data_IF_071891648304
#
_entry.id   IF_071891648304
#
_cell.length_a   1.000
_cell.length_b   1.000
_cell.length_c   1.000
_cell.angle_alpha   90.00
_cell.angle_beta   90.00
_cell.angle_gamma   90.00
#
_symmetry.space_group_name_H-M   'P 1'
#
loop_
_entity.id
_entity.type
_entity.pdbx_description
1 polymer ?
#
# COMPACT_ATOMS: atom_id res chain seq x y z
N UNK A 1 -5.70 19.51 5.79
CA UNK A 1 -6.58 18.47 6.23
C UNK A 1 -7.72 18.44 5.99
N UNK A 2 -8.84 17.86 5.85
CA UNK A 2 -10.19 17.42 5.87
C UNK A 2 -10.98 17.74 7.05
N UNK A 3 -12.30 18.41 6.97
CA UNK A 3 -12.91 19.14 8.47
C UNK A 3 -13.83 17.62 8.69
N UNK A 4 -14.64 17.78 9.65
CA UNK A 4 -15.20 16.92 10.36
C UNK A 4 -14.61 15.68 10.17
N UNK A 5 -13.66 15.62 10.95
CA UNK A 5 -12.57 14.36 11.72
C UNK A 5 -12.71 14.13 12.60
N UNK A 6 -12.20 13.37 13.05
CA UNK A 6 -12.39 12.50 14.71
C UNK A 6 -10.76 13.42 15.41
N UNK A 7 -10.83 13.73 16.40
CA UNK A 7 -9.27 14.29 17.21
C UNK A 7 -8.74 12.45 17.86
N UNK A 8 -7.57 13.35 18.17
CA UNK A 8 -7.11 12.30 18.78
C UNK A 8 -7.08 11.93 19.88
N UNK A 9 -6.40 11.59 21.37
CA UNK A 9 -6.37 11.87 22.33
C UNK A 9 -7.14 12.74 23.15
N UNK A 10 -5.84 13.73 22.64
CA UNK A 10 -6.69 15.23 23.22
C UNK A 10 -7.73 15.84 22.86
N UNK A 11 -8.57 15.16 22.22
CA UNK A 11 -10.14 15.72 21.68
C UNK A 11 -9.82 17.07 21.18
N UNK A 12 -8.83 17.44 20.75
CA UNK A 12 -8.96 19.17 19.88
C UNK A 12 -8.54 18.35 18.25
N UNK A 13 -10.16 19.45 18.03
CA UNK A 13 -10.18 18.83 16.17
C UNK A 13 -9.28 19.81 15.69
N UNK A 14 -9.39 19.89 14.43
CA UNK A 14 -8.54 20.61 13.20
C UNK A 14 -9.22 22.04 13.59
N UNK A 15 -10.65 22.58 13.62
CA UNK A 15 -11.33 23.18 13.57
C UNK A 15 -10.71 24.09 14.73
N UNK A 16 -10.01 23.93 15.68
CA UNK A 16 -9.43 24.54 17.00
C UNK A 16 -8.76 24.76 16.62
N UNK A 17 -7.36 23.90 15.80
CA UNK A 17 -5.94 25.09 15.26
C UNK A 17 -6.34 25.65 14.00
N UNK A 18 -7.29 25.59 13.45
CA UNK A 18 -7.28 26.58 12.18
C UNK A 18 -8.14 28.03 13.07
N UNK A 19 -8.84 27.97 13.95
CA UNK A 19 -9.46 28.77 14.75
C UNK A 19 -8.12 29.79 15.58
N UNK A 20 -7.51 29.14 16.08
CA UNK A 20 -6.58 29.78 16.94
C UNK A 20 -5.42 29.91 16.39
N UNK A 21 -5.21 29.69 15.25
CA UNK A 21 -3.65 29.63 14.95
C UNK A 21 -3.21 30.87 14.78
N UNK A 22 -3.21 31.78 15.49
CA UNK A 22 -2.74 32.69 15.01
C UNK A 22 -2.60 33.61 16.95
N UNK A 23 -2.69 32.13 17.79
CA UNK A 23 -2.39 32.79 19.00
C UNK A 23 -1.26 31.03 19.26
N UNK A 24 -2.00 29.95 18.77
CA UNK A 24 -0.98 28.79 19.11
C UNK A 24 0.31 28.84 17.98
N UNK A 25 0.08 28.92 17.12
CA UNK A 25 0.88 28.96 15.66
C UNK A 25 2.07 29.08 16.07
N UNK A 26 2.74 30.00 17.50
CA UNK A 26 4.04 30.11 17.77
C UNK A 26 4.41 29.25 18.69
N UNK A 27 3.84 28.60 19.32
CA UNK A 27 3.73 27.85 20.48
C UNK A 27 4.23 26.54 19.67
N UNK A 28 3.22 25.89 19.25
CA UNK A 28 3.26 24.83 17.71
C UNK A 28 4.82 24.93 17.18
N UNK A 29 4.79 26.25 16.78
CA UNK A 29 6.44 25.64 16.14
C UNK A 29 7.59 26.01 17.34
N UNK A 30 7.92 26.13 18.01
CA UNK A 30 8.87 25.97 19.42
C UNK A 30 8.47 24.58 19.62
N UNK A 31 7.48 24.26 19.97
CA UNK A 31 7.33 22.84 20.40
C UNK A 31 8.05 21.73 19.39
N UNK A 32 7.62 22.15 17.78
CA UNK A 32 8.22 21.28 16.68
C UNK A 32 9.99 21.57 16.64
N UNK A 33 10.49 22.39 16.83
CA UNK A 33 11.83 23.12 17.15
C UNK A 33 12.55 22.32 17.84
N UNK A 34 11.73 22.01 19.45
CA UNK A 34 12.88 21.40 20.33
C UNK A 34 12.61 20.30 20.16
N UNK A 35 11.26 18.92 19.43
CA UNK A 35 11.68 17.91 19.01
C UNK A 35 12.34 17.52 17.95
N UNK A 36 12.62 18.82 17.23
CA UNK A 36 14.06 18.21 16.60
C UNK A 36 14.91 18.46 17.13
N UNK A 37 15.68 19.36 17.86
CA UNK A 37 16.68 19.70 18.59
C UNK A 37 16.79 17.84 19.50
N UNK A 38 16.13 18.19 20.50
CA UNK A 38 15.84 16.86 21.33
C UNK A 38 15.50 15.42 20.29
N UNK A 39 15.38 14.89 19.22
CA UNK A 39 15.27 13.92 18.77
C UNK A 39 13.77 13.49 18.80
N UNK A 40 13.12 13.95 19.99
CA UNK A 40 11.64 13.31 20.70
C UNK A 40 10.40 13.95 20.66
N UNK A 41 9.17 13.48 20.03
CA UNK A 41 7.89 14.29 20.53
C UNK A 41 7.69 14.09 21.74
N UNK A 42 6.38 15.15 21.76
CA UNK A 42 5.65 15.12 23.45
C UNK A 42 5.44 13.90 23.79
N UNK A 43 5.21 13.45 24.63
CA UNK A 43 4.36 12.10 25.05
C UNK A 43 3.02 11.61 24.65
N UNK A 44 2.05 12.98 24.20
CA UNK A 44 0.11 13.16 23.90
C UNK A 44 0.70 12.93 22.35
N UNK A 45 1.30 13.44 21.38
CA UNK A 45 2.40 13.42 20.07
C UNK A 45 2.17 11.78 19.42
N UNK A 46 3.25 11.09 20.85
CA UNK A 46 3.76 9.90 20.41
C UNK A 46 2.83 8.86 21.07
N UNK A 47 1.42 8.96 21.29
CA UNK A 47 0.49 8.17 21.27
C UNK A 47 -0.37 8.10 20.56
N UNK A 48 -0.83 6.63 20.10
CA UNK A 48 -1.47 6.55 19.21
C UNK A 48 -2.98 5.50 19.43
N UNK A 49 -4.26 5.89 19.16
CA UNK A 49 -5.34 5.51 19.30
C UNK A 49 -5.99 4.83 18.65
N UNK A 50 -5.52 3.13 18.71
CA UNK A 50 -6.08 2.32 17.49
C UNK A 50 -7.81 2.10 17.77
N UNK A 51 -8.54 2.24 16.70
CA UNK A 51 -9.96 1.73 16.61
C UNK A 51 -9.95 0.86 14.97
N UNK A 52 -10.75 -0.14 15.47
CA UNK A 52 -10.87 -0.99 14.61
C UNK A 52 -12.25 -0.47 13.83
N UNK A 53 -12.28 -0.23 12.55
CA UNK A 53 -13.28 0.01 11.37
C UNK A 53 -13.96 -1.20 10.95
N UNK A 54 -14.85 -1.97 11.01
CA UNK A 54 -15.74 -2.51 10.07
C UNK A 54 -15.98 -2.26 9.10
N UNK A 55 -15.22 -3.34 8.12
CA UNK A 55 -15.22 -3.43 6.59
C UNK A 55 -16.78 -4.78 6.61
N UNK A 56 -17.20 -4.33 5.48
CA UNK A 56 -18.54 -5.31 5.25
C UNK A 56 -18.52 -6.59 5.03
N UNK A 57 -18.74 -7.62 5.79
CA UNK A 57 -18.42 -8.85 5.75
C UNK A 57 -18.88 -9.83 7.11
N UNK A 58 -18.24 -10.67 7.60
CA UNK A 58 -18.61 -11.50 8.67
C UNK A 58 -17.58 -10.71 9.81
N UNK A 59 -18.10 -10.67 11.63
CA UNK A 59 -17.70 -10.25 12.66
C UNK A 59 -16.11 -10.75 13.15
N UNK A 60 -15.22 -11.02 11.87
CA UNK A 60 -13.85 -12.01 12.29
C UNK A 60 -12.63 -10.62 12.19
N UNK A 61 -12.35 -10.39 13.25
CA UNK A 61 -11.10 -9.76 13.75
C UNK A 61 -10.30 -9.08 12.71
N UNK A 62 -10.30 -10.14 11.63
CA UNK A 62 -9.13 -10.55 10.74
C UNK A 62 -9.40 -9.31 9.99
N UNK A 63 -10.85 -9.62 9.61
CA UNK A 63 -11.79 -8.68 8.58
C UNK A 63 -11.51 -7.15 8.65
N UNK A 64 -11.63 -6.57 10.07
CA UNK A 64 -11.81 -5.05 10.82
C UNK A 64 -10.42 -4.46 9.85
N UNK A 65 -10.37 -3.08 9.94
CA UNK A 65 -9.10 -2.31 9.64
C UNK A 65 -8.66 -1.17 11.09
N UNK A 66 -7.64 -1.38 11.28
CA UNK A 66 -6.80 -0.83 12.58
C UNK A 66 -7.16 0.41 11.90
N UNK A 67 -7.15 1.76 12.45
CA UNK A 67 -7.47 3.18 12.40
C UNK A 67 -6.41 3.95 13.48
N UNK A 68 -5.37 4.30 13.37
CA UNK A 68 -4.71 4.69 14.48
C UNK A 68 -5.49 6.20 14.57
N UNK A 69 -6.18 6.55 15.21
CA UNK A 69 -6.10 8.31 15.83
C UNK A 69 -5.10 8.51 16.62
N UNK A 70 -4.49 10.21 15.61
CA UNK A 70 -3.37 10.61 15.75
C UNK A 70 -3.80 12.05 16.34
N UNK A 71 -3.24 12.60 16.97
CA UNK A 71 -3.43 14.06 17.61
C UNK A 71 -3.28 15.11 16.60
N UNK A 72 -3.70 16.29 16.35
CA UNK A 72 -4.00 16.83 15.27
C UNK A 72 -2.55 17.50 15.23
N UNK A 73 -2.00 17.84 16.13
CA UNK A 73 -0.42 18.59 16.17
C UNK A 73 0.42 18.11 15.59
N UNK A 74 0.28 16.36 16.04
CA UNK A 74 1.07 15.33 14.99
C UNK A 74 0.82 15.49 13.78
N UNK A 75 -0.59 15.64 13.34
CA UNK A 75 -0.89 15.58 12.17
C UNK A 75 -0.54 16.28 10.88
N UNK A 76 -0.57 17.79 11.96
CA UNK A 76 0.23 18.98 11.22
C UNK A 76 1.50 19.05 10.98
N UNK A 77 2.80 18.34 12.08
CA UNK A 77 3.79 18.21 11.06
C UNK A 77 3.88 17.42 10.40
N UNK A 78 3.36 16.13 10.22
CA UNK A 78 3.27 14.43 9.13
C UNK A 78 2.52 15.40 8.02
N UNK A 79 1.61 16.25 8.03
CA UNK A 79 1.15 16.73 6.99
C UNK A 79 2.03 17.96 6.34
N UNK A 80 2.76 18.69 6.86
CA UNK A 80 3.91 19.20 6.15
C UNK A 80 4.99 18.64 5.42
N UNK A 81 5.24 17.60 6.27
CA UNK A 81 6.08 16.52 5.81
C UNK A 81 5.88 15.93 4.55
N UNK A 82 4.54 14.98 4.26
CA UNK A 82 3.86 14.84 3.37
C UNK A 82 3.53 15.43 2.15
N UNK A 83 3.40 17.03 2.27
CA UNK A 83 3.36 18.17 1.33
C UNK A 83 4.64 18.33 0.78
N UNK A 84 5.78 18.20 1.29
CA UNK A 84 7.26 18.34 0.78
C UNK A 84 7.57 17.06 0.07
N UNK A 85 7.62 15.71 0.84
CA UNK A 85 7.62 14.51 -0.06
C UNK A 85 6.71 14.31 -1.50
N UNK A 86 5.42 14.98 -1.24
CA UNK A 86 4.75 14.96 -2.40
C UNK A 86 5.36 15.29 -3.94
N UNK A 87 5.98 16.22 -3.56
CA UNK A 87 6.96 17.03 -4.45
C UNK A 87 8.08 16.63 -4.92
N UNK A 88 8.50 15.41 -4.11
CA UNK A 88 9.68 15.00 -5.24
C UNK A 88 9.03 13.10 -5.29
N UNK A 89 8.17 13.00 -5.22
CA UNK A 89 7.52 11.90 -5.29
C UNK A 89 7.89 11.43 -7.36
N UNK A 90 7.48 11.85 -7.67
CA UNK A 90 7.42 12.18 -8.93
C UNK A 90 8.51 11.69 -9.65
N UNK A 91 9.96 12.10 -9.24
CA UNK A 91 12.03 12.18 -9.62
C UNK A 91 12.12 10.65 -8.86
N UNK A 92 11.09 10.21 -7.72
CA UNK A 92 11.76 8.78 -7.20
C UNK A 92 11.45 7.55 -7.49
N UNK A 93 9.86 7.50 -7.75
CA UNK A 93 9.26 6.49 -7.95
C UNK A 93 8.70 6.22 -9.65
N UNK A 94 8.99 4.81 -10.03
CA UNK A 94 8.95 4.74 -11.07
C UNK A 94 7.01 4.87 -11.39
N UNK A 95 7.34 4.82 -13.20
CA UNK A 95 6.01 4.80 -13.93
C UNK A 95 4.73 3.96 -13.36
N UNK A 96 5.31 2.96 -13.43
CA UNK A 96 4.42 1.83 -13.39
C UNK A 96 3.91 2.01 -11.14
N UNK A 97 4.64 3.02 -10.75
CA UNK A 97 3.75 3.01 -9.25
C UNK A 97 2.75 4.21 -9.09
N UNK A 98 1.55 3.71 -9.47
CA UNK A 98 0.82 5.06 -10.02
C UNK A 98 -0.02 5.81 -8.39
N UNK A 99 0.03 4.95 -7.39
CA UNK A 99 -0.55 5.75 -5.97
C UNK A 99 0.06 6.45 -5.45
N UNK A 100 -0.13 7.39 -5.49
CA UNK A 100 0.13 8.41 -4.05
C UNK A 100 1.20 9.57 -5.12
N UNK A 101 1.40 9.13 -6.36
CA UNK A 101 1.83 10.39 -7.37
C UNK A 101 0.94 11.60 -8.42
N UNK A 102 1.39 13.21 -7.68
CA UNK A 102 0.63 13.40 -8.50
C UNK A 102 1.34 13.63 -9.72
N UNK A 103 -0.17 13.35 -10.62
CA UNK A 103 -0.27 12.92 -11.90
C UNK A 103 -0.69 11.77 -12.33
N UNK A 104 -0.82 10.70 -11.38
CA UNK A 104 -0.91 9.65 -11.61
C UNK A 104 -2.67 9.45 -11.67
N UNK A 105 -2.93 8.23 -11.76
CA UNK A 105 -4.56 7.95 -11.87
C UNK A 105 -4.94 6.24 -11.80
N UNK A 106 -5.35 5.92 -10.68
CA UNK A 106 -5.47 4.37 -10.93
C UNK A 106 -6.14 3.85 -12.08
N UNK A 107 -6.45 4.44 -13.14
CA UNK A 107 -7.11 3.78 -14.20
C UNK A 107 -6.20 4.07 -14.88
N UNK A 108 -4.69 4.21 -14.90
CA UNK A 108 -3.93 4.21 -16.08
C UNK A 108 -3.22 2.81 -15.77
N UNK A 109 -2.79 2.30 -14.27
CA UNK A 109 -2.86 0.55 -14.07
C UNK A 109 -3.86 -0.30 -14.92
N UNK A 110 -4.98 0.21 -14.48
CA UNK A 110 -6.16 -0.78 -14.90
C UNK A 110 -6.16 -1.04 -16.65
N UNK A 111 -5.98 0.25 -17.45
CA UNK A 111 -5.72 0.22 -18.78
C UNK A 111 -4.56 -0.52 -19.00
N UNK A 112 -3.55 -0.22 -18.60
CA UNK A 112 -2.04 -1.44 -18.88
C UNK A 112 -2.46 -3.05 -18.67
N UNK A 113 -3.32 -3.18 -17.82
CA UNK A 113 -3.43 -3.99 -17.64
C UNK A 113 -4.43 -4.80 -18.28
N UNK A 114 -5.77 -4.54 -18.88
CA UNK A 114 -6.97 -3.93 -20.01
C UNK A 114 -5.82 -4.82 -21.49
N UNK A 115 -5.03 -3.73 -21.66
CA UNK A 115 -4.89 -3.59 -22.72
C UNK A 115 -3.84 -4.76 -23.03
N UNK A 116 -2.53 -5.05 -21.98
CA UNK A 116 -2.18 -6.39 -22.23
C UNK A 116 -2.30 -7.43 -22.62
N UNK A 117 -3.43 -7.94 -21.28
CA UNK A 117 -4.54 -8.84 -21.35
C UNK A 117 -5.09 -9.28 -23.18
N UNK A 118 -5.62 -8.11 -23.58
CA UNK A 118 -6.48 -8.15 -24.85
C UNK A 118 -5.21 -8.52 -25.86
N UNK A 119 -3.96 -7.66 -25.53
CA UNK A 119 -3.16 -8.52 -26.45
C UNK A 119 -2.45 -9.61 -26.71
N UNK A 120 -2.43 -9.82 -25.14
CA UNK A 120 -1.75 -11.82 -25.09
C UNK A 120 -3.12 -12.65 -25.53
N UNK A 121 -4.10 -12.10 -25.72
CA UNK A 121 -5.17 -13.15 -25.83
C UNK A 121 -5.24 -13.05 -27.56
N UNK A 122 -4.90 -12.12 -28.12
CA UNK A 122 -5.40 -11.63 -29.81
C UNK A 122 -3.95 -12.34 -30.63
N UNK A 123 -2.94 -12.53 -30.00
CA UNK A 123 -1.77 -12.88 -30.18
C UNK A 123 -1.39 -14.57 -29.52
N UNK A 124 -2.32 -14.61 -28.86
CA UNK A 124 -1.99 -16.15 -28.22
C UNK A 124 -0.93 -16.28 -27.66
N UNK A 125 0.15 -15.37 -26.68
CA UNK A 125 0.92 -15.23 -26.18
C UNK A 125 1.67 -15.76 -24.89
N UNK A 126 2.58 -16.51 -24.21
CA UNK A 126 2.71 -17.71 -23.23
C UNK A 126 2.71 -16.00 -22.24
N UNK A 127 1.51 -16.31 -21.41
CA UNK A 127 1.91 -15.23 -20.19
C UNK A 127 0.97 -15.72 -18.61
N UNK A 128 1.44 -15.04 -17.67
CA UNK A 128 0.74 -15.03 -16.34
C UNK A 128 1.02 -13.36 -15.85
N UNK A 129 -0.59 -13.43 -15.06
CA UNK A 129 -0.36 -12.04 -14.29
C UNK A 129 -0.37 -12.76 -12.80
N UNK A 130 0.75 -12.34 -11.99
CA UNK A 130 0.86 -12.86 -10.79
C UNK A 130 0.54 -11.19 -10.06
N UNK A 131 -0.60 -11.39 -8.91
CA UNK A 131 -1.12 -10.63 -7.97
C UNK A 131 -0.59 -11.01 -6.94
N UNK A 132 0.26 -9.98 -6.55
CA UNK A 132 0.95 -10.30 -4.77
C UNK A 132 -0.16 -9.70 -4.02
N UNK A 133 -0.11 -10.14 -2.96
CA UNK A 133 -1.10 -10.17 -1.75
C UNK A 133 -0.19 -9.80 -0.45
N UNK A 134 -0.06 -8.18 0.17
CA UNK A 134 0.79 -8.19 1.47
C UNK A 134 0.14 -8.60 2.69
N UNK A 135 0.44 -9.36 3.35
CA UNK A 135 -0.08 -9.46 5.03
C UNK A 135 0.02 -8.12 5.76
N UNK A 136 -0.86 -7.40 5.70
CA UNK A 136 -1.14 -6.27 6.95
C UNK A 136 0.26 -5.29 6.88
N UNK A 137 0.05 -5.14 5.30
CA UNK A 137 1.17 -4.08 4.70
C UNK A 137 1.92 -2.69 5.25
N UNK A 138 0.86 -1.75 6.00
CA UNK A 138 1.37 -1.55 6.89
C UNK A 138 2.40 -1.14 7.74
N UNK A 139 1.50 -2.44 8.65
CA UNK A 139 1.93 -2.68 9.78
C UNK A 139 3.36 -3.16 10.00
N UNK A 140 3.69 -3.89 8.42
CA UNK A 140 4.79 -5.16 8.70
C UNK A 140 5.78 -4.27 8.25
N UNK A 141 6.21 -2.52 7.61
CA UNK A 141 7.32 -2.45 7.24
C UNK A 141 7.81 -2.66 8.87
N UNK A 142 9.51 -2.57 8.29
CA UNK A 142 10.36 -2.69 9.03
C UNK A 142 11.05 -0.96 9.21
N UNK A 143 11.12 -0.35 10.15
CA UNK A 143 11.45 0.97 10.30
C UNK A 143 12.87 0.73 10.03
N UNK A 144 13.88 0.12 10.16
CA UNK A 144 15.50 0.34 9.85
C UNK A 144 15.29 0.39 8.61
N UNK A 145 15.07 -0.83 7.86
CA UNK A 145 14.78 -0.89 6.48
C UNK A 145 14.40 0.17 5.72
N UNK A 146 13.31 0.82 5.95
CA UNK A 146 12.73 2.28 5.84
C UNK A 146 13.75 3.29 5.71
N UNK A 147 14.29 3.49 6.80
CA UNK A 147 15.16 4.64 6.81
C UNK A 147 16.20 4.52 5.98
N UNK A 148 17.03 3.28 5.75
CA UNK A 148 17.79 3.06 4.48
C UNK A 148 17.51 3.44 3.19
N UNK A 149 16.30 3.21 3.11
CA UNK A 149 15.35 2.94 1.51
C UNK A 149 15.90 4.27 1.32
N UNK A 150 14.97 5.93 2.39
CA UNK A 150 15.27 7.44 2.36
C UNK A 150 16.40 7.49 2.30
N UNK A 151 17.89 6.87 2.85
CA UNK A 151 18.62 7.19 2.63
C UNK A 151 19.08 6.85 0.94
N UNK A 152 19.06 5.60 0.54
CA UNK A 152 18.99 5.56 -1.04
C UNK A 152 18.47 6.09 -1.99
N UNK A 153 17.44 6.72 -1.45
CA UNK A 153 16.91 7.41 -2.21
C UNK A 153 17.12 9.03 -2.58
N UNK A 154 18.30 9.25 -1.69
CA UNK A 154 19.34 10.53 -1.10
C UNK A 154 18.15 11.56 -0.68
N UNK A 155 17.15 11.34 0.05
CA UNK A 155 16.60 12.58 0.71
C UNK A 155 17.16 12.87 1.72
N UNK A 156 17.37 14.25 2.33
CA UNK A 156 17.74 15.11 3.23
C UNK A 156 18.34 14.65 4.38
N UNK A 157 19.47 14.57 4.87
CA UNK A 157 19.36 14.29 6.62
C UNK A 157 18.73 15.07 7.44
N UNK A 158 18.08 16.06 7.22
CA UNK A 158 17.39 16.70 7.83
C UNK A 158 15.45 15.74 8.12
N UNK A 159 15.34 15.94 6.96
CA UNK A 159 13.83 15.25 6.44
C UNK A 159 13.84 13.84 6.75
N UNK A 160 15.07 12.84 7.00
CA UNK A 160 15.54 11.51 7.08
C UNK A 160 15.23 11.71 8.95
N UNK A 161 16.02 12.97 9.74
CA UNK A 161 16.31 13.42 10.73
C UNK A 161 14.63 13.01 10.98
N UNK A 162 13.52 14.19 10.88
CA UNK A 162 12.09 13.99 10.63
C UNK A 162 11.44 12.79 11.01
N UNK A 163 11.81 12.06 10.08
CA UNK A 163 11.02 10.77 10.13
C UNK A 163 11.62 9.58 11.07
N UNK A 164 12.56 9.92 11.79
CA UNK A 164 12.99 9.32 12.78
C UNK A 164 12.14 9.86 13.94
N UNK A 165 11.94 11.18 14.39
CA UNK A 165 11.22 11.39 15.28
C UNK A 165 9.90 11.49 15.04
N UNK A 166 9.42 11.21 14.13
CA UNK A 166 8.23 10.50 14.16
C UNK A 166 7.84 9.58 14.26
N UNK A 167 8.82 8.66 14.45
CA UNK A 167 8.64 6.68 14.86
C UNK A 167 9.39 6.69 16.37
N UNK A 168 10.29 7.69 17.01
CA UNK A 168 10.99 7.23 17.89
C UNK A 168 9.83 7.20 19.10
N UNK A 169 10.05 5.91 19.76
CA UNK A 169 9.21 5.30 20.69
C UNK A 169 7.98 5.82 20.99
N UNK A 170 7.24 5.61 19.90
CA UNK A 170 5.67 5.53 19.71
C UNK A 170 5.30 4.42 20.37
N UNK A 171 3.96 5.12 20.76
CA UNK A 171 3.55 3.79 21.56
C UNK A 171 1.58 4.01 21.04
N UNK A 172 0.89 2.68 21.25
CA UNK A 172 -0.52 2.62 21.10
C UNK A 172 -1.45 2.06 21.87
N UNK A 173 -2.30 2.61 22.48
CA UNK A 173 -3.31 1.58 22.77
C UNK A 173 -4.72 1.60 21.93
N UNK A 174 -5.32 0.16 22.34
CA UNK A 174 -6.25 -0.61 21.15
C UNK A 174 -8.22 0.05 21.59
N UNK A 175 -8.84 1.14 21.51
CA UNK A 175 -10.34 1.32 21.75
C UNK A 175 -11.09 0.63 21.69
N UNK A 176 -11.64 -0.12 22.19
CA UNK A 176 -13.20 -1.15 22.62
C UNK A 176 -14.29 -1.23 23.09
N UNK A 177 -14.84 -0.41 22.27
CA UNK A 177 -16.55 -0.02 23.19
C UNK A 177 -15.97 1.19 24.18
N UNK A 178 -15.04 1.86 23.97
CA UNK A 178 -14.89 3.43 24.56
C UNK A 178 -14.17 3.45 25.37
N UNK A 179 -13.36 2.10 25.89
CA UNK A 179 -12.41 1.51 26.82
C UNK A 179 -11.05 0.86 26.08
N UNK A 180 -10.36 1.63 26.69
CA UNK A 180 -8.56 1.59 26.25
C UNK A 180 -7.80 0.33 27.13
N UNK A 181 -7.43 -0.28 26.07
CA UNK A 181 -6.20 -1.20 26.68
C UNK A 181 -4.97 -0.64 27.23
N UNK A 182 -4.28 -1.64 28.08
CA UNK A 182 -2.61 -1.36 28.36
C UNK A 182 -2.41 -0.56 26.88
N UNK A 183 -1.25 0.37 27.12
CA UNK A 183 -0.63 1.18 26.19
C UNK A 183 1.10 -0.05 26.18
N UNK A 184 1.11 -0.05 24.83
CA UNK A 184 2.17 -0.47 24.02
C UNK A 184 2.67 -0.27 23.37
N UNK A 185 4.01 -0.11 23.15
CA UNK A 185 5.22 0.00 22.19
C UNK A 185 4.90 0.20 21.21
N UNK A 186 5.16 0.60 19.63
CA UNK A 186 5.18 0.22 18.35
C UNK A 186 6.76 0.36 17.90
N UNK A 187 6.90 -1.15 17.79
CA UNK A 187 8.03 -0.87 17.33
C UNK A 187 8.44 -1.44 15.55
N UNK A 188 7.62 -1.53 15.12
CA UNK A 188 7.52 -1.60 13.31
C UNK A 188 6.20 -1.10 12.88
N UNK A 189 6.35 -1.15 11.34
CA UNK A 189 5.20 -0.16 11.20
C UNK A 189 5.32 1.32 10.63
N UNK A 190 4.49 1.56 9.58
CA UNK A 190 3.98 3.45 9.52
C UNK A 190 2.36 3.02 10.06
N UNK A 191 1.92 4.10 10.74
CA UNK A 191 0.74 4.84 11.39
C UNK A 191 -0.39 5.04 10.50
N UNK A 192 -1.44 3.74 10.53
CA UNK A 192 -2.18 4.21 9.23
C UNK A 192 -3.53 5.07 10.07
N UNK A 193 -3.46 6.46 9.34
CA UNK A 193 -3.81 7.40 9.60
C UNK A 193 -3.01 8.12 9.58
N UNK A 194 -1.88 8.64 9.55
CA UNK A 194 -1.12 9.41 9.55
C UNK A 194 -0.77 10.11 8.18
N UNK A 195 -0.83 11.16 7.92
CA UNK A 195 -1.08 11.89 6.06
C UNK A 195 0.12 11.46 5.63
N UNK A 196 1.41 11.15 6.02
CA UNK A 196 2.66 10.74 5.39
C UNK A 196 3.24 9.30 5.46
N UNK A 197 2.69 8.32 5.85
CA UNK A 197 2.44 7.10 6.02
C UNK A 197 2.20 6.27 4.79
N UNK A 198 1.24 6.96 3.90
CA UNK A 198 0.72 6.00 2.54
C UNK A 198 2.51 6.31 1.69
N UNK A 199 3.02 7.63 1.72
CA UNK A 199 4.16 8.13 0.90
C UNK A 199 5.22 7.12 1.03
N UNK A 200 6.00 7.03 2.47
CA UNK A 200 6.78 6.11 2.75
C UNK A 200 6.15 4.76 2.96
N UNK A 201 5.00 4.47 2.43
CA UNK A 201 4.95 2.93 2.19
C UNK A 201 5.31 2.84 0.44
N UNK A 202 4.91 3.93 -0.26
CA UNK A 202 4.85 3.72 -1.77
C UNK A 202 6.45 3.56 -1.88
N UNK A 203 7.63 4.87 -0.91
CA UNK A 203 8.71 4.51 -1.43
C UNK A 203 9.57 3.61 -0.48
N UNK A 204 8.94 2.41 0.51
CA UNK A 204 8.91 1.27 0.55
C UNK A 204 9.25 0.02 -0.35
N UNK A 205 7.37 0.27 -0.97
CA UNK A 205 6.94 -0.89 -1.81
C UNK A 205 8.17 -0.56 -3.09
N UNK A 206 8.27 0.79 -3.34
CA UNK A 206 8.92 1.22 -4.59
C UNK A 206 10.30 0.18 -4.58
N UNK A 207 11.08 -0.36 -3.65
CA UNK A 207 12.46 -1.19 -3.54
C UNK A 207 11.80 -2.68 -4.43
N UNK A 208 10.61 -2.74 -4.44
CA UNK A 208 10.51 -3.77 -4.74
C UNK A 208 10.42 -3.98 -6.45
N UNK A 209 9.81 -2.72 -6.66
CA UNK A 209 9.85 -2.59 -8.58
C UNK A 209 11.31 -2.39 -8.66
N UNK A 210 12.03 -1.51 -7.83
CA UNK A 210 13.49 -1.40 -8.48
C UNK A 210 14.45 -3.00 -8.59
N UNK A 211 13.84 -4.18 -7.46
CA UNK A 211 14.72 -5.19 -7.47
C UNK A 211 13.92 -6.20 -8.84
N UNK A 212 13.05 -5.89 -9.01
CA UNK A 212 12.77 -7.00 -9.94
C UNK A 212 13.25 -6.06 -11.64
N UNK A 213 13.23 -4.73 -11.68
CA UNK A 213 13.92 -4.30 -12.43
C UNK A 213 14.94 -4.48 -12.72
N UNK A 214 15.77 -4.47 -11.61
CA UNK A 214 17.47 -5.16 -12.21
C UNK A 214 17.66 -6.34 -12.07
N UNK A 215 16.46 -6.80 -11.97
CA UNK A 215 16.81 -8.87 -12.30
C UNK A 215 16.60 -8.94 -13.93
N UNK A 216 17.72 -9.45 -14.52
CA UNK A 216 18.05 -9.13 -16.01
C UNK A 216 17.14 -10.91 -16.47
N UNK A 217 17.04 -11.67 -15.27
CA UNK A 217 16.19 -13.05 -15.58
C UNK A 217 14.72 -13.12 -15.39
N UNK A 218 13.80 -11.69 -14.78
CA UNK A 218 12.56 -11.40 -15.21
C UNK A 218 12.51 -10.58 -16.57
N UNK A 219 12.27 -11.41 -17.47
CA UNK A 219 11.98 -10.99 -18.89
C UNK A 219 10.98 -10.15 -19.02
N UNK A 220 11.21 -8.66 -19.06
CA UNK A 220 9.93 -7.44 -19.12
C UNK A 220 8.93 -8.13 -20.62
N UNK A 221 7.42 -7.99 -20.10
CA UNK A 221 7.07 -7.96 -21.31
C UNK A 221 6.65 -6.81 -22.14
N UNK A 222 6.78 -7.09 -23.35
CA UNK A 222 6.84 -5.46 -23.87
C UNK A 222 5.31 -5.56 -24.64
N UNK A 223 4.86 -4.56 -24.15
CA UNK A 223 3.55 -4.14 -24.96
C UNK A 223 3.35 -3.45 -26.24
N UNK A 224 2.51 -3.42 -26.55
CA UNK A 224 2.41 -2.51 -28.14
C UNK A 224 2.75 -1.26 -27.78
N UNK A 225 3.52 -0.45 -29.13
CA UNK A 225 4.24 0.86 -28.45
C UNK A 225 5.27 0.90 -27.79
N UNK A 226 5.80 -0.43 -27.47
CA UNK A 226 7.57 -0.58 -26.53
C UNK A 226 7.79 -0.71 -25.27
N UNK A 227 6.73 -0.31 -24.82
CA UNK A 227 7.03 0.21 -23.58
C UNK A 227 7.26 -1.54 -22.83
N UNK A 228 7.73 -1.56 -21.98
CA UNK A 228 8.59 -2.79 -21.36
C UNK A 228 8.10 -2.85 -19.71
N UNK A 229 7.23 -3.77 -19.14
CA UNK A 229 6.25 -4.16 -18.02
C UNK A 229 6.38 -5.44 -17.90
N UNK A 230 7.17 -5.07 -16.40
CA UNK A 230 7.86 -6.19 -15.27
C UNK A 230 6.89 -6.48 -14.20
N UNK A 231 6.21 -5.08 -13.76
CA UNK A 231 5.26 -5.37 -12.52
C UNK A 231 4.80 -4.16 -12.68
N UNK A 232 3.79 -3.65 -12.45
CA UNK A 232 2.73 -2.88 -12.16
C UNK A 232 2.22 -2.68 -10.11
N UNK A 233 2.31 -1.43 -9.37
CA UNK A 233 1.83 -1.13 -8.50
C UNK A 233 0.83 -0.52 -8.33
N UNK A 234 -0.23 -0.55 -7.38
CA UNK A 234 -0.61 0.70 -6.43
C UNK A 234 -0.86 0.65 -5.38
N UNK A 235 0.23 1.07 -4.21
CA UNK A 235 0.71 0.93 -3.15
C UNK A 235 0.85 -0.49 -3.12
N UNK A 236 -0.08 -1.20 -1.90
CA UNK A 236 0.20 -2.79 -1.97
C UNK A 236 -0.11 -3.85 -2.69
N UNK A 237 -1.47 -3.43 -3.41
CA UNK A 237 -1.48 -4.17 -4.67
C UNK A 237 -0.57 -4.04 -5.86
N UNK A 238 0.20 -4.87 -5.85
CA UNK A 238 1.47 -5.24 -6.61
C UNK A 238 0.60 -6.42 -7.71
N UNK A 239 1.01 -6.23 -9.05
CA UNK A 239 0.94 -7.71 -10.13
C UNK A 239 2.23 -7.81 -10.85
N UNK A 240 2.62 -8.36 -11.10
CA UNK A 240 3.72 -8.80 -12.06
C UNK A 240 3.27 -9.53 -13.09
N UNK A 241 3.98 -9.64 -14.34
CA UNK A 241 3.85 -10.24 -15.66
C UNK A 241 4.92 -10.92 -15.49
N UNK A 242 4.89 -12.13 -16.05
CA UNK A 242 5.66 -13.21 -16.49
C UNK A 242 5.47 -13.99 -17.57
N UNK A 243 5.77 -13.98 -18.78
CA UNK A 243 6.36 -14.52 -19.79
C UNK A 243 6.97 -15.87 -20.42
N UNK A 244 7.73 -16.35 -19.13
CA UNK A 244 8.99 -17.23 -18.80
C UNK A 244 8.82 -18.08 -17.77
N UNK A 245 9.04 -19.55 -17.91
CA UNK A 245 9.11 -20.01 -16.64
C UNK A 245 10.64 -19.38 -15.76
N UNK A 246 11.38 -19.66 -16.12
CA UNK A 246 12.63 -18.71 -15.69
C UNK A 246 12.03 -17.46 -15.10
N UNK A 247 11.72 -16.79 -15.87
CA UNK A 247 10.82 -15.23 -14.93
C UNK A 247 10.32 -15.70 -14.14
N UNK A 248 9.77 -16.71 -13.97
CA UNK A 248 8.48 -16.83 -12.52
C UNK A 248 9.72 -17.70 -11.74
N UNK A 249 11.04 -18.02 -11.88
CA UNK A 249 11.85 -18.60 -10.98
C UNK A 249 12.49 -17.20 -10.42
N UNK A 250 12.32 -16.45 -11.29
CA UNK A 250 13.27 -15.39 -10.72
C UNK A 250 12.48 -13.87 -10.27
N UNK A 251 11.25 -14.68 -10.19
CA UNK A 251 10.15 -13.64 -9.34
C UNK A 251 10.34 -14.35 -7.72
N UNK A 252 9.98 -15.44 -7.84
CA UNK A 252 9.67 -16.08 -6.65
C UNK A 252 11.34 -16.20 -5.62
N UNK A 253 12.43 -15.99 -6.19
CA UNK A 253 13.83 -15.96 -5.89
C UNK A 253 13.50 -14.23 -5.22
N UNK A 254 13.20 -13.29 -6.08
CA UNK A 254 13.26 -11.92 -6.00
C UNK A 254 12.57 -11.75 -4.56
N UNK A 255 10.83 -12.35 -4.47
CA UNK A 255 10.22 -11.82 -3.44
C UNK A 255 10.77 -12.72 -2.21
N UNK A 256 11.60 -13.62 -2.11
CA UNK A 256 12.18 -14.01 -0.94
C UNK A 256 13.22 -13.39 -0.93
N UNK A 257 13.72 -12.40 -1.34
CA UNK A 257 15.35 -11.73 -0.92
C UNK A 257 14.53 -10.69 0.03
N UNK A 258 13.33 -9.85 -1.24
CA UNK A 258 12.59 -8.70 -0.43
C UNK A 258 11.80 -8.71 1.17
N UNK A 259 11.36 -10.21 1.10
CA UNK A 259 10.43 -10.65 2.13
C UNK A 259 11.87 -10.72 3.08
N UNK A 260 13.15 -11.09 3.14
CA UNK A 260 13.89 -11.24 4.16
C UNK A 260 14.31 -9.75 4.26
N UNK A 261 14.82 -9.21 3.49
CA UNK A 261 15.10 -7.74 3.66
C UNK A 261 14.47 -6.59 3.88
N UNK A 262 13.33 -6.50 3.61
CA UNK A 262 12.27 -5.78 4.28
C UNK A 262 11.26 -6.66 6.03
N UNK A 263 11.36 -7.80 5.98
CA UNK A 263 10.36 -8.23 6.89
C UNK A 263 8.64 -8.20 6.29
N UNK A 264 8.34 -7.65 5.37
CA UNK A 264 7.29 -8.13 4.56
C UNK A 264 7.08 -9.64 4.29
N UNK A 265 5.91 -9.82 4.41
CA UNK A 265 4.96 -11.62 3.92
C UNK A 265 3.93 -11.18 3.18
N UNK A 266 4.44 -12.05 2.17
CA UNK A 266 2.95 -12.58 1.27
C UNK A 266 1.87 -13.31 1.83
N UNK A 267 0.95 -13.04 1.54
CA UNK A 267 -0.38 -13.80 1.81
C UNK A 267 -0.48 -14.64 0.82
N UNK A 268 -0.17 -16.25 0.49
CA UNK A 268 -0.05 -17.28 -0.11
C UNK A 268 -1.58 -17.78 -0.03
N UNK A 269 -2.68 -17.48 0.68
CA UNK A 269 -4.00 -17.47 0.13
C UNK A 269 -4.45 -16.62 -0.69
N UNK A 270 -3.69 -14.88 -0.68
CA UNK A 270 -4.59 -14.16 -1.34
C UNK A 270 -3.58 -14.08 -2.91
N UNK A 271 -2.71 -14.58 -3.17
CA UNK A 271 -1.72 -14.38 -3.47
C UNK A 271 -2.10 -15.34 -5.11
N UNK A 272 -2.55 -14.31 -5.90
CA UNK A 272 -3.33 -15.39 -7.58
C UNK A 272 -2.43 -14.80 -8.37
N UNK A 273 -2.64 -16.13 -9.41
CA UNK A 273 -1.78 -16.10 -10.48
C UNK A 273 -3.06 -16.42 -11.78
N UNK A 274 -3.29 -15.29 -12.54
CA UNK A 274 -4.20 -15.47 -13.64
C UNK A 274 -3.30 -15.83 -15.36
N UNK A 275 -3.36 -17.01 -15.99
CA UNK A 275 -3.18 -17.71 -17.11
C UNK A 275 -3.73 -17.04 -18.16
N UNK A 276 -2.70 -16.48 -19.07
CA UNK A 276 -3.26 -16.21 -20.63
C UNK A 276 -2.72 -16.34 -21.92
N UNK A 277 -3.33 -16.20 -22.34
CA UNK A 277 -2.86 -16.61 -24.47
C UNK A 277 -2.51 -18.46 -24.12
N UNK A 278 -1.60 -18.55 -24.90
CA UNK A 278 -1.14 -20.00 -24.80
C UNK A 278 -0.79 -21.06 -23.22
N UNK A 279 -0.63 -19.79 -22.37
CA UNK A 279 -0.72 -20.56 -21.15
C UNK A 279 -2.12 -20.71 -20.13
N UNK A 280 -3.18 -20.63 -20.77
CA UNK A 280 -4.31 -20.47 -20.66
C UNK A 280 -4.56 -22.04 -19.88
N UNK A 281 -4.02 -23.02 -20.97
CA UNK A 281 -4.81 -24.66 -20.47
C UNK A 281 -3.22 -25.93 -20.20
N UNK A 282 -2.48 -25.09 -20.04
CA UNK A 282 -0.96 -25.38 -19.42
C UNK A 282 -0.87 -25.45 -18.10
N UNK A 283 -0.96 -27.18 -17.77
CA UNK A 283 -0.39 -26.80 -16.33
C UNK A 283 1.43 -26.80 -16.08
N UNK A 284 1.16 -25.79 -15.83
CA UNK A 284 2.77 -24.76 -15.03
C UNK A 284 3.00 -25.42 -13.98
N UNK A 285 4.07 -25.39 -13.48
CA UNK A 285 4.83 -25.80 -12.74
C UNK A 285 4.99 -25.36 -11.14
N UNK A 286 3.51 -24.13 -11.42
CA UNK A 286 3.47 -23.58 -9.91
C UNK A 286 3.11 -24.40 -8.68
N UNK A 287 3.33 -25.67 -8.74
CA UNK A 287 2.76 -26.28 -7.53
C UNK A 287 4.42 -27.02 -7.55
N UNK A 288 5.25 -26.30 -6.47
CA UNK A 288 6.58 -26.97 -5.42
C UNK A 288 7.80 -26.34 -5.52
N UNK A 289 8.12 -25.98 -4.38
CA UNK A 289 9.44 -25.85 -4.20
C UNK A 289 10.04 -24.34 -4.24
N UNK A 290 8.94 -23.48 -4.84
CA UNK A 290 9.24 -22.16 -4.89
C UNK A 290 8.66 -21.26 -3.60
N UNK A 291 8.78 -20.48 -3.22
CA UNK A 291 8.07 -19.98 -1.53
C UNK A 291 6.84 -19.19 -2.21
N UNK A 292 6.54 -18.86 -3.88
CA UNK A 292 5.19 -18.11 -3.93
C UNK A 292 4.37 -19.58 -3.99
N UNK A 293 3.30 -19.44 -3.31
CA UNK A 293 2.05 -20.70 -3.16
C UNK A 293 0.86 -19.92 -3.72
N UNK A 294 0.81 -20.44 -4.93
CA UNK A 294 -0.08 -19.33 -5.87
C UNK A 294 -1.81 -20.45 -5.64
N UNK A 295 -2.51 -19.74 -4.66
CA UNK A 295 -3.72 -20.45 -4.06
C UNK A 295 -4.76 -20.38 -5.03
N UNK A 296 -4.80 -19.32 -6.10
CA UNK A 296 -5.92 -19.66 -7.17
C UNK A 296 -5.55 -19.51 -8.59
N UNK A 297 -5.58 -20.27 -9.27
CA UNK A 297 -5.13 -19.86 -11.08
C UNK A 297 -6.70 -20.10 -11.38
N UNK A 298 -6.63 -18.72 -11.93
CA UNK A 298 -7.68 -18.46 -12.57
C UNK A 298 -7.47 -18.66 -14.67
N UNK A 299 -8.17 -18.99 -14.99
CA UNK A 299 -8.58 -19.26 -16.58
C UNK A 299 -9.31 -18.44 -17.38
N UNK A 300 -8.81 -17.34 -18.33
CA UNK A 300 -9.65 -16.47 -19.62
C UNK A 300 -10.67 -17.00 -19.99
N UNK A 301 -12.02 -17.42 -19.74
CA UNK A 301 -13.10 -17.67 -20.77
C UNK A 301 -13.60 -18.46 -20.39
N UNK A 302 -14.81 -18.74 -20.11
CA UNK A 302 -16.28 -18.45 -21.17
C UNK A 302 -16.85 -17.53 -20.44
N UNK A 303 -17.95 -17.05 -21.12
CA UNK A 303 -18.83 -15.62 -20.43
C UNK A 303 -18.04 -14.42 -20.39
N UNK A 304 -18.40 -13.44 -21.51
CA UNK A 304 -17.86 -11.93 -21.14
C UNK A 304 -18.08 -11.51 -20.17
N UNK A 305 -16.84 -11.20 -18.99
CA UNK A 305 -16.45 -10.21 -18.08
C UNK A 305 -15.87 -8.93 -17.97
N UNK A 306 -16.65 -7.88 -17.69
CA UNK A 306 -16.20 -6.64 -17.66
C UNK A 306 -15.03 -6.72 -16.26
N UNK A 307 -14.34 -6.24 -16.31
CA UNK A 307 -13.40 -5.47 -15.57
C UNK A 307 -14.23 -4.64 -14.37
N UNK A 308 -15.05 -4.54 -13.20
CA UNK A 308 -15.47 -3.53 -12.33
C UNK A 308 -14.60 -3.31 -10.89
N UNK A 309 -13.96 -2.19 -11.06
CA UNK A 309 -13.91 -1.66 -9.35
C UNK A 309 -15.32 -1.17 -8.74
N UNK A 310 -15.64 -1.99 -8.13
CA UNK A 310 -16.95 -1.79 -7.15
C UNK A 310 -15.86 -0.74 -6.13
N UNK A 311 -16.33 0.48 -5.80
CA UNK A 311 -15.85 1.37 -4.68
C UNK A 311 -16.54 1.45 -3.62
N UNK A 312 -15.12 -0.15 -2.92
CA UNK A 312 -15.21 -0.35 -1.34
C UNK A 312 -14.10 -1.39 -1.56
N UNK A 313 -13.92 -2.25 -2.25
CA UNK A 313 -13.19 -3.59 -2.80
C UNK A 313 -11.61 -2.71 -2.73
N UNK A 314 -11.04 -3.62 -1.90
CA UNK A 314 -9.21 -3.38 -1.78
C UNK A 314 -9.15 -4.47 -3.22
N UNK A 315 -8.62 -4.21 -3.99
CA UNK A 315 -7.95 -4.93 -5.28
C UNK A 315 -9.06 -5.24 -6.23
N UNK A 316 -8.20 -5.87 -7.42
CA UNK A 316 -8.83 -6.32 -8.79
C UNK A 316 -10.30 -7.22 -8.48
N UNK A 317 -11.21 -6.85 -8.32
CA UNK A 317 -12.42 -8.43 -8.56
C UNK A 317 -12.81 -8.45 -10.22
N UNK A 318 -12.38 -9.89 -10.49
CA UNK A 318 -13.69 -10.31 -11.56
C UNK A 318 -14.79 -10.61 -11.17
N UNK A 319 -16.06 -10.30 -11.85
CA UNK A 319 -17.52 -9.99 -11.70
C UNK A 319 -17.93 -10.92 -12.94
N UNK A 320 -18.36 -12.55 -12.58
CA UNK A 320 -18.79 -13.46 -13.66
C UNK A 320 -20.35 -12.74 -14.08
N UNK A 321 -20.27 -13.02 -15.50
CA UNK A 321 -21.66 -12.44 -16.08
C UNK A 321 -22.67 -13.78 -15.65
N UNK A 322 -23.46 -13.73 -15.33
CA UNK A 322 -24.59 -15.07 -14.95
C UNK A 322 -24.84 -14.57 -12.94
N UNK A 323 -24.50 -14.05 -12.12
CA UNK A 323 -25.04 -13.68 -11.02
C UNK A 323 -26.40 -12.87 -10.92
N UNK A 324 -27.32 -13.24 -10.79
CA UNK A 324 -28.64 -12.64 -10.59
C UNK A 324 -28.53 -11.30 -10.22
N UNK A 325 -29.26 -10.55 -10.44
CA UNK A 325 -29.11 -9.32 -9.97
C UNK A 325 -30.13 -9.21 -8.57
N UNK A 326 -29.66 -8.88 -7.29
CA UNK A 326 -30.21 -8.93 -6.59
C UNK A 326 -31.03 -7.37 -6.45
N UNK A 327 -32.28 -7.63 -6.33
CA UNK A 327 -33.77 -6.85 -6.67
C UNK A 327 -32.94 -5.47 -5.43
N UNK A 328 -33.57 -4.53 -6.12
CA UNK A 328 -33.53 -3.36 -5.23
C UNK A 328 -34.18 -3.14 -3.85
N UNK A 329 -33.62 -3.55 -2.90
CA UNK A 329 -34.57 -3.40 -1.43
C UNK A 329 -34.77 -2.05 -1.17
N UNK A 330 -35.89 -1.65 -1.67
CA UNK A 330 -36.58 -0.02 -2.08
C UNK A 330 -36.57 0.55 -0.51
N UNK A 331 -36.38 1.75 -1.15
CA UNK A 331 -36.66 2.97 0.26
C UNK A 331 -38.00 2.74 0.27
N UNK A 332 -38.18 2.61 1.53
CA UNK A 332 -39.52 3.11 2.09
C UNK A 332 -39.19 3.94 3.29
N UNK A 333 -39.48 5.22 3.64
CA UNK A 333 -39.73 6.23 4.56
C UNK A 333 -39.57 5.79 5.99
#
# INVERSE_FOLDING_TARGET
>A
MKNGKSPGSDGLPREFYRTFWAIIGPDIRAVFEDAFQNGLLNQSQRLGMITLLQVWGPLDPRNKRPITLLNVDYKLLAKALCNRLALAMPHLVGDLQTCAVKGHCIQQNLWLMRDLTDFVIERDLPCALVSLDQQKAFDMVDRGFLMNVLETFQLHPNFRKWISVLYQESFSSVIVNGFCSEVFNVERGVRQGCPLSPLLYVLFSESLSRLLERDSRLVPFVVPGGAKVKCAQYADDVTCVVSSLGSFRALSQDLSIFERATGAKLNPEKTKGLRLGSWRYRDLPFGGRGRIRISKLMVYGSATMHLVMSPGARGLRYLRAGSKPLAPAGFRS
#
